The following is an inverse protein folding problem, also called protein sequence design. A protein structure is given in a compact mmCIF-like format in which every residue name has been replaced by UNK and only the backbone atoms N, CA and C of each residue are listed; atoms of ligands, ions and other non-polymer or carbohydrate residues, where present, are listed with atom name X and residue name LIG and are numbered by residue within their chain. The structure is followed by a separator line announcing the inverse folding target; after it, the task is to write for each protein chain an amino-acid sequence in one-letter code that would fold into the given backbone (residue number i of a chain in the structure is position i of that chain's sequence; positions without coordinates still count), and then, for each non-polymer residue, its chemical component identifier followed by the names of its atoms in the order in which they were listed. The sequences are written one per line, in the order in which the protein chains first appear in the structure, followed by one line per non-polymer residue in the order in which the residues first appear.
data_IF_931193425598
#
_entry.id   IF_931193425598
#
_cell.length_a   1.000
_cell.length_b   1.000
_cell.length_c   1.000
_cell.angle_alpha   90.00
_cell.angle_beta   90.00
_cell.angle_gamma   90.00
#
_symmetry.space_group_name_H-M   'P 1'
#
loop_
_entity.id
_entity.type
_entity.pdbx_description
1 polymer ?
#
# COMPACT_ATOMS: atom_id res chain seq x y z
N UNK A 1 -8.95 -22.56 39.67
CA UNK A 1 -10.05 -23.28 38.85
C UNK A 1 -10.11 -23.56 37.15
N UNK A 2 -9.64 -24.61 37.20
CA UNK A 2 -9.92 -25.32 35.92
C UNK A 2 -11.38 -25.42 35.32
N UNK A 3 -11.16 -24.45 34.22
CA UNK A 3 -12.45 -24.69 32.98
C UNK A 3 -12.17 -25.86 32.30
N UNK A 4 -12.56 -26.73 32.80
CA UNK A 4 -13.32 -28.25 31.67
C UNK A 4 -14.37 -27.36 30.37
N UNK A 5 -13.61 -27.87 29.61
CA UNK A 5 -14.81 -27.41 28.64
C UNK A 5 -14.80 -29.02 27.69
N UNK A 6 -16.50 -29.35 27.77
CA UNK A 6 -16.56 -30.66 26.90
C UNK A 6 -17.13 -29.70 25.59
N UNK A 7 -16.64 -30.74 24.56
CA UNK A 7 -16.62 -30.00 23.53
C UNK A 7 -16.82 -30.99 21.81
N UNK A 8 -17.48 -31.02 20.82
CA UNK A 8 -17.18 -31.75 20.05
C UNK A 8 -15.98 -31.43 19.42
N UNK A 9 -15.84 -32.16 18.36
CA UNK A 9 -14.30 -31.56 17.53
C UNK A 9 -14.74 -30.85 16.37
N UNK A 10 -15.98 -31.03 15.90
CA UNK A 10 -16.17 -29.61 15.14
C UNK A 10 -16.61 -28.43 15.36
N UNK A 11 -16.70 -28.63 17.10
CA UNK A 11 -16.89 -27.14 17.46
C UNK A 11 -15.71 -26.26 17.83
N UNK A 12 -14.63 -27.07 17.59
CA UNK A 12 -13.11 -26.68 18.08
C UNK A 12 -13.05 -26.43 17.05
N UNK A 13 -13.08 -27.25 15.37
CA UNK A 13 -12.63 -26.14 14.33
C UNK A 13 -13.28 -25.31 14.16
N UNK A 14 -14.45 -24.60 14.63
CA UNK A 14 -15.45 -23.67 13.80
C UNK A 14 -14.61 -22.63 15.10
N UNK A 15 -14.19 -22.45 15.95
CA UNK A 15 -13.68 -21.82 17.23
C UNK A 15 -12.40 -21.52 16.59
N UNK A 16 -11.51 -22.35 16.59
CA UNK A 16 -10.18 -22.08 16.58
C UNK A 16 -9.95 -20.88 14.81
N UNK A 17 -10.98 -21.47 13.66
CA UNK A 17 -11.18 -20.61 12.67
C UNK A 17 -11.25 -19.43 12.99
N UNK A 18 -12.65 -18.82 14.06
CA UNK A 18 -13.54 -17.68 14.45
C UNK A 18 -12.00 -17.06 14.96
N UNK A 19 -11.05 -17.43 15.97
CA UNK A 19 -10.40 -16.73 16.31
C UNK A 19 -9.02 -16.70 15.58
N UNK A 20 -9.44 -17.15 14.06
CA UNK A 20 -7.52 -17.22 13.53
C UNK A 20 -8.32 -16.04 12.75
N UNK A 21 -9.59 -16.00 12.08
CA UNK A 21 -10.04 -14.68 11.00
C UNK A 21 -9.63 -13.55 12.25
N UNK A 22 -9.59 -13.34 13.64
CA UNK A 22 -10.22 -12.75 14.23
C UNK A 22 -8.59 -11.91 14.83
N UNK A 23 -7.86 -13.02 15.11
CA UNK A 23 -6.42 -12.70 14.96
C UNK A 23 -5.20 -12.34 14.00
N UNK A 24 -6.04 -12.81 13.06
CA UNK A 24 -5.18 -12.89 11.71
C UNK A 24 -5.81 -11.42 11.18
N UNK A 25 -5.65 -9.97 11.58
CA UNK A 25 -5.88 -8.91 10.69
C UNK A 25 -5.76 -9.76 9.01
N UNK A 26 -6.87 -9.45 8.71
CA UNK A 26 -6.91 -9.83 6.94
C UNK A 26 -5.88 -8.85 6.67
N UNK A 27 -4.64 -9.93 6.32
CA UNK A 27 -3.48 -8.85 5.97
C UNK A 27 -4.17 -7.95 4.80
N UNK A 28 -4.00 -6.47 5.73
CA UNK A 28 -4.65 -5.25 4.55
C UNK A 28 -3.38 -5.79 3.30
N UNK A 29 -4.25 -6.39 2.13
CA UNK A 29 -3.86 -6.62 0.50
C UNK A 29 -3.03 -5.64 0.67
N UNK A 30 -1.58 -5.97 0.95
CA UNK A 30 -0.28 -4.95 0.80
C UNK A 30 -0.80 -4.91 -0.51
N UNK A 31 -1.08 -3.11 -1.06
CA UNK A 31 -1.48 -2.28 -2.11
C UNK A 31 -0.65 -2.42 -2.67
N UNK A 32 0.05 -3.59 -3.71
CA UNK A 32 1.22 -3.21 -3.96
C UNK A 32 1.48 -2.25 -4.33
N UNK A 33 1.94 -1.63 -4.06
CA UNK A 33 2.27 0.36 -4.24
C UNK A 33 2.22 0.18 -5.81
N UNK A 34 1.18 1.09 -6.56
CA UNK A 34 1.47 1.05 -7.73
C UNK A 34 2.52 2.40 -8.14
N UNK A 35 3.34 1.76 -9.44
CA UNK A 35 4.43 2.35 -9.40
C UNK A 35 4.23 2.42 -10.86
N UNK A 36 4.70 3.89 -11.23
CA UNK A 36 4.60 4.86 -12.81
C UNK A 36 6.51 4.86 -12.69
N UNK A 37 6.19 4.63 -14.55
CA UNK A 37 7.54 5.48 -15.34
C UNK A 37 7.27 7.11 -15.50
N UNK A 38 8.15 7.54 -15.21
CA UNK A 38 8.81 9.50 -15.51
C UNK A 38 7.59 9.64 -16.81
N UNK A 39 7.49 9.02 -17.84
CA UNK A 39 6.84 8.92 -19.34
C UNK A 39 5.09 9.14 -18.73
N UNK A 40 4.58 8.20 -18.03
CA UNK A 40 2.98 8.16 -17.58
C UNK A 40 3.22 9.02 -16.50
N UNK A 41 4.23 9.65 -15.41
CA UNK A 41 4.01 10.42 -14.59
C UNK A 41 3.49 12.06 -15.54
N UNK A 42 4.51 12.02 -16.41
CA UNK A 42 4.42 13.11 -17.19
C UNK A 42 3.36 13.26 -18.04
N UNK A 43 2.56 12.69 -17.96
CA UNK A 43 1.48 12.42 -19.06
C UNK A 43 0.22 13.25 -17.96
N UNK A 44 0.62 12.42 -16.92
CA UNK A 44 -0.51 12.00 -15.65
C UNK A 44 -0.77 13.52 -14.97
N UNK A 45 0.40 14.05 -14.71
CA UNK A 45 1.04 15.50 -14.36
C UNK A 45 0.65 16.86 -15.28
N UNK A 46 0.40 16.58 -16.62
CA UNK A 46 0.56 17.18 -17.95
C UNK A 46 1.94 18.32 -17.56
N UNK A 47 3.14 17.54 -17.31
CA UNK A 47 4.37 18.31 -17.50
C UNK A 47 4.87 17.57 -18.03
N UNK A 48 6.72 18.36 -18.24
CA UNK A 48 7.11 18.12 -19.53
C UNK A 48 7.68 16.57 -18.49
N UNK A 49 8.77 15.68 -20.06
CA UNK A 49 9.41 14.72 -18.91
C UNK A 49 10.50 14.95 -18.41
N UNK A 50 11.41 16.34 -18.86
CA UNK A 50 12.54 16.39 -17.81
C UNK A 50 12.07 17.52 -16.56
N UNK A 51 10.76 17.80 -16.34
CA UNK A 51 10.28 18.65 -15.23
C UNK A 51 10.13 17.37 -14.25
N UNK A 52 9.90 16.27 -14.67
CA UNK A 52 9.61 15.60 -13.28
C UNK A 52 10.73 14.79 -13.28
N UNK A 53 11.92 14.53 -14.01
CA UNK A 53 13.44 13.99 -13.65
C UNK A 53 13.58 14.70 -12.61
N UNK A 54 13.63 16.35 -12.53
CA UNK A 54 14.35 17.43 -12.00
C UNK A 54 13.34 16.68 -10.68
N UNK A 55 12.24 16.58 -10.51
CA UNK A 55 11.63 16.85 -9.33
C UNK A 55 11.99 15.27 -8.95
N UNK A 56 12.35 14.31 -9.26
CA UNK A 56 12.88 13.15 -9.11
C UNK A 56 13.75 13.41 -8.49
N UNK A 57 14.99 13.85 -8.64
CA UNK A 57 16.48 14.85 -8.51
C UNK A 57 16.47 15.26 -7.55
N UNK A 58 15.38 16.56 -7.41
CA UNK A 58 15.11 17.03 -6.28
C UNK A 58 14.59 16.07 -4.81
N UNK A 59 14.44 15.04 -5.34
CA UNK A 59 13.76 14.49 -4.09
C UNK A 59 12.25 14.73 -3.71
N UNK A 60 12.02 15.20 -4.47
CA UNK A 60 10.16 15.84 -4.10
C UNK A 60 9.44 13.91 -4.70
N UNK A 61 9.61 13.73 -5.68
CA UNK A 61 8.83 12.47 -6.24
C UNK A 61 9.78 11.53 -5.53
N UNK A 62 8.90 10.18 -4.92
CA UNK A 62 9.57 9.34 -4.34
C UNK A 62 10.05 8.17 -5.77
N UNK A 63 10.86 7.82 -5.22
CA UNK A 63 11.10 6.71 -6.19
C UNK A 63 11.33 4.97 -5.61
N UNK A 64 11.40 4.06 -6.68
CA UNK A 64 12.01 2.70 -6.66
C UNK A 64 13.45 3.07 -7.27
N UNK A 65 14.49 1.79 -6.55
CA UNK A 65 15.43 1.78 -7.04
C UNK A 65 15.55 1.49 -8.64
N UNK A 66 14.88 1.21 -9.12
CA UNK A 66 14.56 0.74 -10.89
C UNK A 66 13.72 2.19 -11.43
N UNK A 67 13.96 3.31 -10.33
CA UNK A 67 13.43 5.16 -11.11
C UNK A 67 12.14 4.99 -11.45
N UNK A 68 11.09 4.15 -10.91
CA UNK A 68 10.19 4.40 -11.26
C UNK A 68 9.40 5.04 -9.62
N UNK A 69 8.14 5.60 -9.67
CA UNK A 69 7.59 6.88 -9.10
C UNK A 69 6.59 6.31 -8.35
N UNK A 70 6.54 6.27 -7.18
CA UNK A 70 5.11 5.74 -6.28
C UNK A 70 4.17 6.77 -6.32
N UNK A 71 2.54 5.86 -6.16
CA UNK A 71 1.90 6.34 -6.25
C UNK A 71 1.32 7.38 -5.30
N UNK A 72 1.53 7.09 -4.07
CA UNK A 72 1.81 7.56 -3.12
C UNK A 72 2.29 9.28 -3.02
N UNK A 73 3.40 9.52 -3.56
CA UNK A 73 4.31 10.45 -4.05
C UNK A 73 3.35 11.51 -4.70
N UNK A 74 2.94 10.76 -6.23
CA UNK A 74 2.23 11.78 -7.40
C UNK A 74 0.98 12.20 -6.29
N UNK A 75 0.28 11.30 -5.48
CA UNK A 75 -0.64 11.97 -4.49
C UNK A 75 -0.44 13.12 -3.83
N UNK A 76 0.75 12.96 -3.00
CA UNK A 76 1.44 13.77 -1.99
C UNK A 76 1.74 15.51 -2.19
N UNK A 77 2.22 15.27 -3.90
CA UNK A 77 2.70 15.70 -4.63
C UNK A 77 1.21 16.74 -5.60
N UNK A 78 0.17 16.08 -5.57
CA UNK A 78 -0.89 17.32 -6.09
C UNK A 78 -1.78 18.04 -4.91
N UNK A 79 -1.59 17.23 -3.90
CA UNK A 79 -2.31 17.84 -2.84
C UNK A 79 -1.41 19.29 -2.38
N UNK A 80 -0.11 18.77 -2.20
CA UNK A 80 0.49 20.24 -1.84
C UNK A 80 0.53 21.50 -2.83
N UNK A 81 0.42 21.51 -4.19
CA UNK A 81 0.10 21.97 -5.02
C UNK A 81 -1.40 23.07 -5.44
N UNK A 82 -2.15 22.50 -4.38
CA UNK A 82 -3.71 22.73 -3.94
C UNK A 82 -3.44 24.04 -3.31
N UNK A 83 -2.69 24.78 -2.16
CA UNK A 83 -2.76 25.40 -1.46
C UNK A 83 -2.67 26.65 -2.37
#
# INVERSE_FOLDING_TARGET
MEKIIVTTESSLVEIIEKIFDKKMPKAAESELERTFSINQVAKMLRRSHKKISDLVAAGILKVTPDRRIYESSIREYNQNGKK
#
